data_IF_880483079815
#
_entry.id   IF_880483079815
#
_cell.length_a   1.000
_cell.length_b   1.000
_cell.length_c   1.000
_cell.angle_alpha   90.00
_cell.angle_beta   90.00
_cell.angle_gamma   90.00
#
_symmetry.space_group_name_H-M   'P 1'
#
loop_
_entity.id
_entity.type
_entity.pdbx_description
1 polymer ?
#
# COMPACT_ATOMS: atom_id res chain seq x y z
N UNK A 1 6.20 12.89 -0.34
CA UNK A 1 6.72 12.65 1.31
C UNK A 1 7.97 12.49 2.02
N UNK A 2 8.93 11.98 1.02
CA UNK A 2 9.96 12.03 1.61
C UNK A 2 11.19 13.37 2.35
N UNK A 3 10.72 14.25 1.32
CA UNK A 3 11.59 15.44 1.81
C UNK A 3 10.64 16.25 2.30
N UNK A 4 9.55 16.23 2.15
CA UNK A 4 8.46 16.54 3.91
C UNK A 4 8.54 16.18 4.70
N UNK A 5 8.79 14.51 5.24
CA UNK A 5 9.67 14.30 6.27
C UNK A 5 10.35 15.17 6.88
N UNK A 6 11.25 15.29 6.19
CA UNK A 6 12.82 15.79 6.85
C UNK A 6 12.38 17.16 7.71
N UNK A 7 11.35 18.11 7.03
CA UNK A 7 10.81 19.17 7.20
C UNK A 7 10.71 19.22 8.80
N UNK A 8 9.55 18.10 9.36
CA UNK A 8 8.79 18.08 10.41
C UNK A 8 10.33 18.25 11.32
N UNK A 9 9.33 19.20 12.51
CA UNK A 9 10.06 19.04 13.83
C UNK A 9 10.94 17.69 14.53
N UNK A 10 12.35 18.17 15.50
CA UNK A 10 12.81 16.53 15.78
C UNK A 10 11.99 15.79 16.70
N UNK A 11 11.38 16.19 17.36
CA UNK A 11 10.38 15.53 18.13
C UNK A 11 8.93 14.76 17.53
N UNK A 12 8.94 15.16 16.41
CA UNK A 12 8.22 14.34 15.55
C UNK A 12 9.21 13.01 14.67
N UNK A 13 10.15 13.06 14.79
CA UNK A 13 10.89 12.17 13.75
C UNK A 13 10.93 10.63 14.14
N UNK A 14 10.66 9.90 15.54
CA UNK A 14 10.10 8.76 15.74
C UNK A 14 8.48 8.41 15.59
N UNK A 15 7.83 9.88 15.46
CA UNK A 15 5.91 9.48 15.35
C UNK A 15 5.44 9.79 13.88
N UNK A 16 5.16 10.99 13.52
CA UNK A 16 4.83 11.18 12.50
C UNK A 16 5.62 11.16 10.97
N UNK A 17 7.08 11.26 11.02
CA UNK A 17 7.88 11.57 10.07
C UNK A 17 8.11 9.91 9.59
N UNK A 18 8.26 9.04 10.75
CA UNK A 18 8.56 7.40 10.33
C UNK A 18 7.18 6.90 10.09
N UNK A 19 6.00 6.85 10.57
CA UNK A 19 4.73 6.90 9.74
C UNK A 19 4.78 7.08 8.84
N UNK A 20 4.36 7.87 8.34
CA UNK A 20 4.26 8.86 6.80
C UNK A 20 4.99 8.05 5.89
N UNK A 21 6.83 7.57 6.26
CA UNK A 21 7.88 6.88 5.35
C UNK A 21 7.01 5.56 4.89
N UNK A 22 7.13 4.99 6.74
CA UNK A 22 6.72 3.55 5.99
C UNK A 22 5.24 3.55 5.38
N UNK A 23 4.21 3.73 5.62
CA UNK A 23 3.03 3.66 4.76
C UNK A 23 3.57 4.27 3.13
N UNK A 24 3.68 5.36 2.69
CA UNK A 24 4.45 5.78 1.99
C UNK A 24 5.33 4.56 0.72
N UNK A 25 6.14 4.18 1.58
CA UNK A 25 6.84 3.07 0.66
C UNK A 25 6.28 1.84 0.80
N UNK A 26 5.72 1.26 1.72
CA UNK A 26 4.39 0.14 1.42
C UNK A 26 3.60 -0.28 0.37
N UNK A 27 3.40 1.29 0.01
CA UNK A 27 2.01 1.40 -0.80
C UNK A 27 3.05 0.78 -2.20
N UNK A 28 4.42 1.20 -2.47
CA UNK A 28 5.14 0.49 -3.65
C UNK A 28 5.70 -1.23 -3.32
N UNK A 29 5.94 -1.02 -2.30
CA UNK A 29 6.08 -2.31 -1.68
C UNK A 29 4.90 -3.62 -2.17
N UNK A 30 3.85 -2.94 -2.01
CA UNK A 30 2.57 -3.72 -1.96
C UNK A 30 2.03 -4.16 -3.41
N UNK A 31 2.14 -3.10 -4.30
CA UNK A 31 2.22 -2.95 -5.46
C UNK A 31 2.81 -4.47 -6.51
N UNK A 32 4.55 -4.34 -5.78
CA UNK A 32 5.87 -4.85 -6.82
C UNK A 32 5.54 -6.75 -6.49
N UNK A 33 4.94 -6.61 -4.67
CA UNK A 33 4.33 -8.12 -4.95
C UNK A 33 3.08 -8.40 -5.24
N UNK A 34 2.46 -7.19 -5.16
CA UNK A 34 0.97 -7.63 -5.94
C UNK A 34 1.31 -8.77 -7.56
N UNK A 35 2.21 -7.59 -8.20
CA UNK A 35 3.00 -7.48 -9.55
C UNK A 35 3.59 -9.48 -9.79
N UNK A 36 4.47 -9.48 -8.67
CA UNK A 36 4.65 -10.97 -8.63
C UNK A 36 4.40 -11.53 -8.58
N UNK A 37 3.16 -12.00 -8.29
CA UNK A 37 1.84 -12.85 -8.13
C UNK A 37 1.39 -13.38 -9.76
N UNK A 38 0.99 -14.99 -9.15
CA UNK A 38 0.37 -15.37 -10.92
C UNK A 38 -1.01 -15.39 -10.49
N UNK A 39 -1.37 -15.57 -9.56
CA UNK A 39 -2.97 -15.62 -9.27
C UNK A 39 -3.77 -14.22 -8.87
N UNK A 40 -4.69 -14.12 -9.96
CA UNK A 40 -5.32 -12.62 -10.04
C UNK A 40 -5.43 -12.04 -8.73
N UNK A 41 -6.48 -13.12 -8.12
CA UNK A 41 -6.62 -12.58 -6.32
C UNK A 41 -5.97 -12.15 -5.47
N UNK A 42 -4.49 -12.99 -5.77
CA UNK A 42 -4.02 -12.68 -4.82
C UNK A 42 -2.86 -11.50 -5.10
N UNK A 43 -2.74 -11.30 -6.18
CA UNK A 43 -2.31 -10.11 -6.73
C UNK A 43 -3.20 -8.74 -5.89
N UNK A 44 -4.39 -9.32 -6.61
CA UNK A 44 -5.91 -7.99 -5.82
C UNK A 44 -5.55 -7.77 -4.60
N UNK A 45 -5.36 -8.66 -3.60
CA UNK A 45 -5.06 -8.79 -2.34
C UNK A 45 -3.87 -7.92 -1.44
N UNK A 46 -2.82 -8.08 -2.62
CA UNK A 46 -1.82 -7.17 -2.41
C UNK A 46 -2.16 -5.64 -2.95
N UNK A 47 -2.44 -5.69 -3.88
CA UNK A 47 -2.82 -4.33 -4.06
C UNK A 47 -4.02 -3.54 -3.27
N UNK A 48 -5.02 -4.21 -2.71
CA UNK A 48 -6.11 -3.86 -1.83
C UNK A 48 -5.16 -3.25 -0.31
N UNK A 49 -4.20 -3.82 0.35
CA UNK A 49 -3.03 -3.38 1.33
C UNK A 49 -2.55 -2.23 0.79
N UNK A 50 -1.75 -2.25 -0.55
CA UNK A 50 -1.19 -0.82 -1.08
C UNK A 50 -2.41 0.31 -1.06
N UNK A 51 -3.27 0.22 -1.29
CA UNK A 51 -5.22 1.02 -1.32
C UNK A 51 -4.89 1.81 0.06
N UNK A 52 -4.82 0.84 1.14
CA UNK A 52 -4.64 1.40 2.65
C UNK A 52 -3.76 1.66 2.94
N UNK A 53 -2.94 1.64 2.63
CA UNK A 53 -1.48 2.18 3.35
C UNK A 53 -1.54 3.41 2.29
N UNK A 54 -1.94 3.65 1.15
CA UNK A 54 -2.03 5.29 0.61
C UNK A 54 -2.86 5.79 1.20
N UNK A 55 -3.86 5.63 2.02
CA UNK A 55 -4.57 6.68 2.67
C UNK A 55 -4.45 6.78 3.86
N UNK A 56 -3.72 5.67 4.62
CA UNK A 56 -3.01 5.88 5.96
C UNK A 56 -1.74 6.91 5.96
N UNK A 57 -1.46 7.06 4.41
CA UNK A 57 -0.40 7.84 4.29
C UNK A 57 -0.98 9.46 3.74
N UNK A 58 -2.35 9.73 3.39
CA UNK A 58 -3.12 10.49 3.72
C UNK A 58 -3.27 10.90 4.37
N UNK A 59 -4.04 10.22 5.78
CA UNK A 59 -4.29 10.54 6.97
C UNK A 59 -3.27 11.11 7.58
N UNK A 60 -1.99 10.66 7.83
CA UNK A 60 -0.87 11.14 8.49
C UNK A 60 -0.37 12.78 7.94
N UNK A 61 -0.66 13.27 6.59
CA UNK A 61 -0.56 14.48 5.95
C UNK A 61 -1.86 15.45 6.65
N UNK A 62 -3.18 14.40 6.56
CA UNK A 62 -4.33 15.77 7.57
C UNK A 62 -3.54 15.91 8.48
N UNK A 63 -3.46 15.13 9.72
CA UNK A 63 -2.77 15.27 10.86
C UNK A 63 -1.44 16.15 11.05
N UNK A 64 -0.51 16.27 9.81
CA UNK A 64 0.71 16.93 9.85
C UNK A 64 0.19 18.52 9.59
N UNK A 65 -1.20 18.58 8.84
CA UNK A 65 -1.54 20.03 8.41
C UNK A 65 -2.11 20.25 9.75
N UNK A 66 -3.51 19.54 10.56
CA UNK A 66 -3.71 19.95 11.39
C UNK A 66 -2.92 20.33 12.21
N UNK A 67 -1.98 19.83 12.74
CA UNK A 67 -0.63 20.30 13.74
C UNK A 67 0.37 21.54 12.98
N UNK A 68 -0.12 22.00 11.85
CA UNK A 68 0.92 23.10 11.34
C UNK A 68 1.88 22.80 10.63
N UNK A 69 2.34 21.40 10.82
CA UNK A 69 3.62 21.11 10.47
C UNK A 69 3.86 21.25 8.58
N UNK A 70 2.51 21.21 8.19
CA UNK A 70 2.62 21.02 6.10
C UNK A 70 1.26 22.80 6.23
N UNK A 71 2.08 23.29 5.24
CA UNK A 71 1.28 24.36 4.77
C UNK A 71 0.39 23.80 4.25
N UNK A 72 -0.70 24.56 3.61
CA UNK A 72 -1.98 24.67 2.65
C UNK A 72 -1.24 24.11 0.95
N UNK A 73 -0.30 25.12 0.61
CA UNK A 73 -0.07 24.99 -0.79
C UNK A 73 0.39 23.49 -0.98
N UNK A 74 1.29 23.22 0.00
CA UNK A 74 1.70 22.19 -0.35
C UNK A 74 1.37 20.65 0.13
N UNK A 75 0.14 20.57 1.09
CA UNK A 75 -0.93 19.75 1.05
C UNK A 75 -1.47 19.41 0.09
N UNK A 76 -2.00 20.47 -0.46
CA UNK A 76 -2.77 20.42 -2.01
C UNK A 76 -2.40 19.64 -2.95
N UNK A 77 -0.57 19.91 -3.01
CA UNK A 77 0.21 18.99 -4.13
C UNK A 77 0.11 17.59 -3.67
N UNK A 78 0.98 17.64 -2.50
CA UNK A 78 0.56 15.95 -1.92
C UNK A 78 -1.06 15.27 -1.90
N UNK A 79 -1.90 15.88 -1.64
CA UNK A 79 -3.27 15.52 -1.61
C UNK A 79 -3.70 15.36 -3.09
N UNK A 80 -3.53 16.35 -4.09
CA UNK A 80 -3.65 15.54 -5.36
C UNK A 80 -2.99 14.67 -6.33
N UNK A 81 -1.50 14.23 -5.66
CA UNK A 81 -0.27 13.29 -6.02
C UNK A 81 -1.20 11.55 -5.35
N UNK A 82 -1.88 11.73 -4.19
CA UNK A 82 -2.34 10.85 -3.37
C UNK A 82 -3.63 10.45 -4.54
N UNK A 83 -4.14 11.31 -4.70
CA UNK A 83 -5.72 11.35 -5.10
C UNK A 83 -5.74 10.64 -6.83
N UNK A 84 -4.49 11.21 -7.31
CA UNK A 84 -4.35 10.33 -8.68
C UNK A 84 -3.57 9.27 -8.60
N UNK A 85 -2.39 8.78 -7.89
CA UNK A 85 -2.34 7.66 -7.52
C UNK A 85 -3.55 6.60 -7.10
N UNK A 86 -4.37 6.49 -6.54
CA UNK A 86 -5.28 6.28 -6.14
C UNK A 86 -6.42 5.68 -6.93
N UNK A 87 -6.36 6.48 -8.06
CA UNK A 87 -7.03 6.56 -9.33
C UNK A 87 -6.16 5.39 -10.01
N UNK A 88 -5.06 5.83 -10.32
CA UNK A 88 -4.08 4.91 -11.20
C UNK A 88 -4.27 3.08 -10.72
N UNK A 89 -4.01 3.39 -9.13
CA UNK A 89 -4.13 1.69 -8.66
C UNK A 89 -5.86 1.55 -9.07
N UNK A 90 -6.67 1.93 -8.42
CA UNK A 90 -8.42 1.34 -8.71
C UNK A 90 -8.41 1.12 -9.94
N UNK A 91 -7.90 1.88 -10.87
CA UNK A 91 -8.17 1.10 -12.43
C UNK A 91 -7.13 -0.03 -12.83
N UNK A 92 -5.65 -0.06 -12.49
CA UNK A 92 -5.05 -1.21 -12.68
C UNK A 92 -5.87 -2.44 -12.05
N UNK A 93 -6.26 -2.62 -10.82
CA UNK A 93 -7.17 -3.20 -9.77
C UNK A 93 -8.17 -3.78 -11.14
N UNK A 94 -8.86 -3.22 -11.43
CA UNK A 94 -10.21 -3.43 -12.07
C UNK A 94 -9.50 -3.93 -13.69
N UNK A 95 -8.51 -3.70 -14.22
CA UNK A 95 -7.76 -4.70 -15.06
C UNK A 95 -7.37 -5.94 -14.99
N UNK A 96 -6.67 -5.82 -13.62
CA UNK A 96 -6.15 -7.09 -13.61
C UNK A 96 -7.11 -8.29 -13.12
N UNK A 97 -8.49 -7.58 -12.26
CA UNK A 97 -9.67 -8.42 -12.16
C UNK A 97 -10.19 -9.02 -13.51
N UNK A 98 -10.10 -8.33 -14.70
CA UNK A 98 -10.61 -8.89 -15.70
C UNK A 98 -9.57 -9.93 -16.05
N UNK A 99 -8.62 -9.71 -16.02
CA UNK A 99 -7.58 -10.98 -16.20
C UNK A 99 -7.99 -12.57 -16.41
N UNK A 100 -8.44 -12.68 -15.22
CA UNK A 100 -8.57 -14.07 -14.29
C UNK A 100 -7.47 -14.70 -14.29
N UNK A 101 -5.80 -14.01 -14.31
CA UNK A 101 -4.90 -15.21 -14.06
C UNK A 101 -5.07 -15.84 -13.15
N UNK A 102 -5.03 -17.23 -13.96
CA UNK A 102 -4.77 -18.54 -13.16
C UNK A 102 -6.14 -19.04 -12.37
N UNK A 103 -7.02 -18.65 -13.12
CA UNK A 103 -8.46 -19.03 -12.57
C UNK A 103 -8.90 -20.14 -13.28
N UNK A 104 -8.27 -20.76 -14.26
CA UNK A 104 -8.68 -21.81 -15.46
C UNK A 104 -7.76 -23.40 -14.63
N UNK A 105 -6.64 -22.78 -13.98
CA UNK A 105 -6.10 -23.88 -13.33
C UNK A 105 -6.24 -23.93 -11.82
N UNK A 106 -6.35 -23.09 -10.72
CA UNK A 106 -7.08 -22.96 -9.72
C UNK A 106 -8.63 -22.32 -9.06
N UNK A 107 -9.27 -22.01 -10.01
CA UNK A 107 -10.40 -21.66 -9.59
C UNK A 107 -10.53 -20.27 -9.31
N UNK A 108 -11.59 -20.43 -8.42
CA UNK A 108 -11.88 -18.92 -8.26
C UNK A 108 -12.06 -18.51 -6.49
N UNK A 109 -10.76 -19.51 -6.49
CA UNK A 109 -10.41 -19.30 -4.66
C UNK A 109 -8.74 -18.64 -4.46
N UNK A 110 -8.55 -18.06 -4.21
CA UNK A 110 -7.58 -17.47 -3.57
C UNK A 110 -6.45 -18.95 -3.45
N UNK A 111 -5.55 -19.15 -3.65
CA UNK A 111 -4.53 -20.03 -4.06
C UNK A 111 -3.38 -19.57 -2.70
N UNK A 112 -3.63 -20.47 -1.35
CA UNK A 112 -3.12 -20.64 -0.33
C UNK A 112 -1.97 -21.50 -0.84
N UNK A 113 -0.60 -20.93 -1.02
CA UNK A 113 0.42 -21.95 -0.95
C UNK A 113 0.18 -23.04 0.23
N UNK A 114 -0.15 -23.90 -0.06
CA UNK A 114 0.31 -25.14 0.73
C UNK A 114 1.20 -25.06 1.98
N UNK A 115 0.62 -24.67 2.95
CA UNK A 115 1.81 -24.60 4.04
C UNK A 115 2.43 -26.04 4.41
N UNK A 116 3.82 -25.84 4.09
CA UNK A 116 4.45 -27.10 4.41
C UNK A 116 4.19 -28.14 5.38
N UNK A 117 3.47 -29.11 5.82
CA UNK A 117 3.08 -30.01 6.77
C UNK A 117 4.56 -30.57 7.38
N UNK A 118 5.19 -29.56 8.24
CA UNK A 118 5.78 -30.32 8.89
C UNK A 118 5.52 -31.04 9.53
N UNK A 119 6.07 -32.77 8.49
CA UNK A 119 5.47 -33.97 10.08
C UNK A 119 6.14 -33.88 11.71
N UNK A 120 5.24 -33.85 12.08
CA UNK A 120 5.49 -34.49 13.70
C UNK A 120 5.64 -36.05 13.31
N UNK A 121 7.18 -35.87 13.09
CA UNK A 121 7.89 -37.13 13.42
C UNK A 121 9.20 -36.82 15.02
N UNK A 122 8.63 -36.75 16.09
CA UNK A 122 9.04 -37.53 17.09
C UNK A 122 8.18 -37.51 18.37
N UNK A 123 7.57 -38.60 18.76
CA UNK A 123 7.13 -38.81 20.19
C UNK A 123 7.37 -40.26 20.03
#
# INVERSE_FOLDING_TARGET
MHDFSKSLPPEEKFDLFAQIRRSSKSVTANIAEGYGRYHYLDSLRAYSIARGELNETLSHLINAKILNYLAQPAFEELYALIRKTEQMLNGYMAYVRRQRAGSQEFGEKAVREAGEEYGEENR
#
